data_IF_452688813209
#
_entry.id   IF_452688813209
#
_cell.length_a   1.000
_cell.length_b   1.000
_cell.length_c   1.000
_cell.angle_alpha   90.00
_cell.angle_beta   90.00
_cell.angle_gamma   90.00
#
_symmetry.space_group_name_H-M   'P 1'
#
loop_
_entity.id
_entity.type
_entity.pdbx_description
1 polymer ?
#
# COMPACT_ATOMS: atom_id res chain seq x y z
N UNK A 1 -19.93 -48.44 -31.66
CA UNK A 1 -20.54 -47.37 -31.04
C UNK A 1 -20.81 -46.77 -29.74
N UNK A 2 -20.11 -45.99 -28.90
CA UNK A 2 -19.43 -44.68 -29.03
C UNK A 2 -21.32 -43.94 -28.54
N UNK A 3 -21.45 -43.71 -27.61
CA UNK A 3 -20.90 -42.57 -26.89
C UNK A 3 -20.77 -42.41 -25.31
N UNK A 4 -19.36 -42.08 -24.75
CA UNK A 4 -19.18 -42.19 -23.52
C UNK A 4 -19.37 -40.08 -23.12
N UNK A 5 -20.75 -39.96 -22.24
CA UNK A 5 -21.05 -38.31 -21.85
C UNK A 5 -20.24 -38.11 -20.52
N UNK A 6 -18.97 -37.85 -20.62
CA UNK A 6 -18.08 -37.07 -19.92
C UNK A 6 -18.58 -35.72 -20.03
N UNK A 7 -19.47 -35.03 -19.07
CA UNK A 7 -19.55 -34.26 -18.36
C UNK A 7 -18.40 -33.50 -17.86
N UNK A 8 -18.33 -32.03 -18.49
CA UNK A 8 -16.91 -31.32 -17.94
C UNK A 8 -17.18 -30.53 -16.42
N UNK A 9 -16.95 -31.30 -15.62
CA UNK A 9 -16.75 -30.34 -14.57
C UNK A 9 -16.21 -29.50 -14.47
N UNK A 10 -16.62 -27.92 -14.63
CA UNK A 10 -16.39 -26.54 -14.81
C UNK A 10 -16.09 -26.22 -13.12
N UNK A 11 -14.70 -26.67 -12.38
CA UNK A 11 -14.41 -26.17 -11.61
C UNK A 11 -13.77 -25.21 -11.60
N UNK A 12 -14.84 -24.11 -11.56
CA UNK A 12 -13.77 -22.55 -11.52
C UNK A 12 -13.56 -22.74 -9.71
N UNK A 13 -11.96 -23.23 -9.51
CA UNK A 13 -11.01 -23.06 -8.63
C UNK A 13 -10.66 -21.63 -8.56
N UNK A 14 -11.55 -21.15 -7.42
CA UNK A 14 -11.13 -19.65 -7.40
C UNK A 14 -9.74 -19.99 -7.15
N UNK A 15 -8.79 -19.81 -7.68
CA UNK A 15 -7.37 -19.60 -7.66
C UNK A 15 -7.14 -18.74 -6.19
N UNK A 16 -6.65 -18.91 -5.24
CA UNK A 16 -6.54 -18.57 -4.05
C UNK A 16 -5.27 -17.80 -4.44
N UNK A 17 -5.13 -16.58 -4.60
CA UNK A 17 -4.01 -15.74 -5.09
C UNK A 17 -3.09 -15.95 -3.27
N UNK A 18 -1.89 -16.72 -3.80
CA UNK A 18 -1.03 -16.79 -2.98
C UNK A 18 0.03 -15.58 -3.06
N UNK A 19 -0.06 -14.97 -1.94
CA UNK A 19 0.69 -13.65 -1.59
C UNK A 19 1.50 -13.88 -0.05
N UNK A 20 2.08 -12.66 -0.51
CA UNK A 20 3.51 -12.63 1.10
C UNK A 20 4.71 -13.39 0.24
N UNK A 21 5.81 -13.11 0.93
CA UNK A 21 7.44 -13.44 1.03
C UNK A 21 7.76 -12.97 1.53
N UNK A 22 9.26 -13.66 1.80
CA UNK A 22 10.57 -13.06 2.25
C UNK A 22 11.57 -12.23 1.50
N UNK A 23 11.97 -11.34 1.88
CA UNK A 23 11.68 -10.42 1.05
C UNK A 23 13.60 -10.07 1.99
N UNK A 24 14.55 -9.55 1.18
CA UNK A 24 16.37 -9.88 1.62
C UNK A 24 16.81 -8.73 0.73
N UNK A 25 15.96 -8.44 -0.20
CA UNK A 25 16.32 -7.18 -0.81
C UNK A 25 16.21 -5.97 0.05
N UNK A 26 17.34 -4.79 -0.89
CA UNK A 26 17.53 -3.53 0.11
C UNK A 26 16.25 -2.32 -0.02
N UNK A 27 15.71 -2.90 -1.41
CA UNK A 27 14.88 -1.80 -1.82
C UNK A 27 13.64 -2.44 -2.64
N UNK A 28 12.63 -1.59 -2.57
CA UNK A 28 11.18 -2.39 -3.80
C UNK A 28 10.19 -2.10 -4.13
N UNK A 29 8.98 -2.61 -3.73
CA UNK A 29 7.75 -2.61 -3.30
C UNK A 29 6.76 -3.74 -2.99
N UNK A 30 6.05 -3.72 -2.19
CA UNK A 30 4.95 -4.64 -1.59
C UNK A 30 3.87 -4.21 -2.29
N UNK A 31 3.05 -5.35 -2.99
CA UNK A 31 1.70 -5.34 -3.44
C UNK A 31 0.71 -5.75 -2.96
N UNK A 32 -0.76 -5.85 -3.26
CA UNK A 32 -1.87 -6.59 -3.32
C UNK A 32 -1.85 -7.30 -4.26
N UNK A 33 -2.29 -8.94 -3.84
CA UNK A 33 -1.98 -9.49 -5.73
C UNK A 33 -3.69 -8.48 -6.42
N UNK A 34 -2.74 -8.62 -8.29
CA UNK A 34 -3.65 -7.67 -9.13
C UNK A 34 -3.85 -6.81 -8.88
N UNK A 35 -3.24 -5.71 -7.64
CA UNK A 35 -2.90 -4.48 -7.70
C UNK A 35 -2.82 -3.62 -9.17
N UNK A 36 -3.92 -2.54 -9.18
CA UNK A 36 -5.26 -1.67 -8.72
C UNK A 36 -6.37 -2.54 -8.29
N UNK A 37 -6.21 -3.92 -9.07
CA UNK A 37 -7.64 -3.97 -9.38
C UNK A 37 -7.94 -5.06 -8.07
N UNK A 38 -9.37 -5.48 -7.86
CA UNK A 38 -10.37 -6.67 -7.38
C UNK A 38 -9.47 -7.55 -6.98
N UNK A 39 -8.87 -8.37 -5.91
CA UNK A 39 -8.22 -9.30 -5.59
C UNK A 39 -9.47 -10.13 -4.66
N UNK A 40 -9.44 -11.90 -4.67
CA UNK A 40 -9.91 -12.48 -3.91
C UNK A 40 -10.09 -12.38 -2.59
N UNK A 41 -11.26 -12.71 -2.00
CA UNK A 41 -11.36 -12.21 -0.19
C UNK A 41 -11.77 -13.74 0.32
N UNK A 42 -12.38 -14.22 1.26
CA UNK A 42 -11.02 -14.05 2.00
C UNK A 42 -9.65 -14.22 1.99
N UNK A 43 -8.27 -12.84 1.91
CA UNK A 43 -7.27 -12.70 1.97
C UNK A 43 -6.36 -12.98 3.32
N UNK A 44 -5.17 -13.58 2.96
CA UNK A 44 -4.41 -13.60 4.37
C UNK A 44 -2.72 -13.72 3.64
N UNK A 45 -2.15 -12.16 3.14
CA UNK A 45 -0.69 -12.16 3.02
C UNK A 45 -0.10 -12.03 4.63
N UNK A 46 1.45 -12.51 4.12
CA UNK A 46 2.46 -11.90 5.36
C UNK A 46 3.67 -11.90 4.11
N UNK A 47 4.09 -10.55 4.35
CA UNK A 47 5.85 -10.65 4.16
C UNK A 47 6.63 -10.02 5.60
N UNK A 48 7.63 -10.48 5.42
CA UNK A 48 8.81 -10.46 6.13
C UNK A 48 10.14 -9.60 5.63
N UNK A 49 9.92 -8.87 5.78
CA UNK A 49 11.39 -7.72 4.99
C UNK A 49 12.71 -8.01 6.51
N UNK A 50 13.29 -8.80 5.67
CA UNK A 50 14.63 -9.14 6.49
C UNK A 50 15.76 -8.44 6.64
N UNK A 51 16.12 -7.76 7.76
CA UNK A 51 17.10 -6.40 7.23
C UNK A 51 18.67 -6.75 8.47
N UNK A 52 18.46 -8.13 9.05
CA UNK A 52 19.24 -8.87 9.74
C UNK A 52 20.51 -8.77 9.42
N UNK A 53 21.18 -8.92 8.07
CA UNK A 53 22.51 -8.55 7.22
C UNK A 53 23.00 -7.09 7.59
N UNK A 54 22.26 -6.35 8.10
CA UNK A 54 22.23 -5.10 7.87
C UNK A 54 21.78 -3.96 9.40
N UNK A 55 23.06 -4.41 10.06
CA UNK A 55 23.01 -3.51 11.57
C UNK A 55 22.54 -2.62 11.36
N UNK A 56 23.48 -1.93 10.61
CA UNK A 56 23.71 -0.28 11.03
C UNK A 56 22.25 0.53 10.24
N UNK A 57 21.13 -0.26 9.83
CA UNK A 57 20.01 -0.05 8.64
C UNK A 57 18.78 0.39 9.96
N UNK A 58 17.92 0.61 8.97
CA UNK A 58 16.41 0.66 8.96
C UNK A 58 15.90 0.08 8.37
N UNK A 59 14.61 -0.62 8.62
CA UNK A 59 13.37 -0.14 7.98
C UNK A 59 12.76 0.34 7.53
N UNK A 60 12.34 1.28 6.45
CA UNK A 60 11.57 2.17 5.97
C UNK A 60 10.90 1.60 5.30
N UNK A 61 9.30 1.81 5.45
CA UNK A 61 8.27 1.83 4.66
C UNK A 61 7.62 2.88 4.32
N UNK A 62 7.14 3.22 3.06
CA UNK A 62 6.31 4.35 2.29
C UNK A 62 5.38 4.01 1.83
N UNK A 63 4.50 4.82 2.40
CA UNK A 63 3.19 4.29 2.09
C UNK A 63 2.34 5.09 1.01
N UNK A 64 3.43 5.09 -0.43
CA UNK A 64 2.92 5.74 -1.63
C UNK A 64 1.67 5.57 -1.99
N UNK A 65 1.54 4.13 -2.54
CA UNK A 65 -0.42 3.91 -2.44
C UNK A 65 -1.11 2.82 -1.94
N UNK A 66 -1.18 3.63 -0.54
CA UNK A 66 -2.17 2.60 0.11
C UNK A 66 -3.75 2.77 0.13
N UNK A 67 -4.45 2.41 0.03
CA UNK A 67 -5.92 2.48 -0.29
C UNK A 67 -7.00 1.27 0.57
N UNK A 68 -6.44 0.53 1.36
CA UNK A 68 -6.72 -0.07 2.14
C UNK A 68 -7.26 0.59 3.16
N UNK A 69 -7.90 0.51 4.32
CA UNK A 69 -8.79 1.76 5.49
C UNK A 69 -7.89 0.79 6.78
N UNK A 70 -8.48 -0.80 6.73
CA UNK A 70 -8.10 -1.72 7.46
C UNK A 70 -7.20 -3.18 6.96
N UNK A 71 -7.21 -4.06 7.98
CA UNK A 71 -6.53 -5.34 7.76
C UNK A 71 -4.68 -5.54 7.39
N UNK A 72 -4.62 -4.33 7.53
CA UNK A 72 -2.98 -3.91 7.05
C UNK A 72 -2.23 -3.46 8.33
N UNK A 73 -1.02 -4.56 8.64
CA UNK A 73 -0.47 -4.55 10.13
C UNK A 73 1.18 -4.86 10.07
N UNK A 74 1.80 -3.52 10.50
CA UNK A 74 3.25 -3.46 10.76
C UNK A 74 3.61 -4.47 11.94
N UNK A 75 4.56 -5.14 12.31
CA UNK A 75 4.55 -5.59 13.62
C UNK A 75 6.73 -6.02 13.50
N UNK A 76 7.17 -5.29 14.16
CA UNK A 76 8.45 -5.40 14.61
C UNK A 76 8.90 -6.56 15.27
N UNK A 77 9.95 -7.52 14.80
CA UNK A 77 10.53 -8.80 15.46
C UNK A 77 11.89 -8.70 15.20
N UNK A 78 12.44 -9.02 16.63
CA UNK A 78 14.16 -9.22 17.04
C UNK A 78 14.75 -10.59 16.03
N UNK A 79 13.94 -11.54 16.35
CA UNK A 79 14.39 -12.95 15.68
C UNK A 79 12.96 -13.29 14.91
N UNK A 80 13.37 -13.87 13.91
CA UNK A 80 12.27 -14.44 12.63
C UNK A 80 13.01 -15.73 12.44
N UNK A 81 11.62 -16.57 12.08
CA UNK A 81 12.20 -18.26 11.68
C UNK A 81 10.79 -18.48 11.27
N UNK A 82 11.35 -19.10 9.84
CA UNK A 82 10.13 -19.22 8.58
C UNK A 82 9.15 -20.63 9.25
N UNK A 83 9.95 -21.37 9.58
CA UNK A 83 9.17 -22.89 10.40
C UNK A 83 8.98 -23.12 11.37
N UNK A 84 8.20 -22.42 11.89
CA UNK A 84 8.24 -22.83 13.83
C UNK A 84 7.37 -22.49 14.70
N UNK A 85 6.94 -20.89 14.30
CA UNK A 85 6.24 -20.41 15.33
C UNK A 85 6.83 -19.39 16.56
N UNK A 86 8.39 -19.65 16.24
CA UNK A 86 8.97 -18.55 17.22
C UNK A 86 9.09 -17.63 17.08
N UNK A 87 8.65 -16.71 17.01
CA UNK A 87 7.86 -14.85 17.70
C UNK A 87 8.42 -14.62 18.75
N UNK A 88 9.90 -13.58 18.92
CA UNK A 88 10.60 -13.45 20.13
C UNK A 88 10.53 -12.13 19.96
N UNK A 89 9.86 -11.14 21.08
CA UNK A 89 9.57 -9.49 20.90
C UNK A 89 8.59 -8.96 20.55
N UNK A 90 7.49 -9.52 19.88
CA UNK A 90 6.41 -8.43 19.17
C UNK A 90 6.66 -7.08 19.53
N UNK A 91 6.35 -6.37 19.33
CA UNK A 91 5.67 -5.10 19.54
C UNK A 91 5.66 -4.60 18.15
N UNK A 92 3.85 -4.14 18.43
CA UNK A 92 3.07 -3.24 17.28
C UNK A 92 3.28 -2.49 16.79
N UNK A 93 4.00 -2.16 16.13
CA UNK A 93 4.46 -0.82 15.57
C UNK A 93 3.37 -0.06 15.00
N UNK A 94 2.54 -0.36 14.03
CA UNK A 94 1.33 0.52 13.30
C UNK A 94 0.21 -0.43 12.55
N UNK A 95 -1.05 -0.28 13.11
CA UNK A 95 -1.90 -0.87 12.22
C UNK A 95 -3.03 0.05 11.70
N UNK A 96 -2.77 0.12 10.19
CA UNK A 96 -3.62 0.77 9.57
C UNK A 96 -5.52 0.90 9.99
N UNK A 97 -5.75 1.77 9.79
CA UNK A 97 -7.38 2.25 10.29
C UNK A 97 -7.77 3.49 9.77
N UNK A 98 -9.21 3.61 9.35
CA UNK A 98 -9.53 4.93 8.50
C UNK A 98 -9.09 5.88 9.08
N UNK A 99 -8.96 6.08 10.71
CA UNK A 99 -8.49 7.49 11.09
C UNK A 99 -6.81 7.69 10.98
N UNK A 100 -6.26 6.93 10.32
CA UNK A 100 -4.80 6.73 10.19
C UNK A 100 -4.36 6.95 8.85
N UNK A 101 -4.94 6.15 8.22
CA UNK A 101 -4.77 5.56 6.71
C UNK A 101 -3.89 6.57 5.36
N UNK A 102 -4.37 8.02 5.91
CA UNK A 102 -3.59 9.20 5.36
C UNK A 102 -3.01 9.88 6.14
N UNK A 103 -2.40 9.80 7.21
CA UNK A 103 -2.22 10.55 8.60
C UNK A 103 -0.51 10.91 8.34
N UNK A 104 0.25 9.46 7.96
CA UNK A 104 1.48 9.12 7.81
C UNK A 104 2.06 8.98 6.38
N UNK A 105 3.30 8.95 5.78
CA UNK A 105 3.07 8.88 4.94
C UNK A 105 4.39 8.08 4.58
N UNK A 106 5.07 7.72 5.82
CA UNK A 106 5.83 6.51 6.27
C UNK A 106 5.94 6.09 7.43
N UNK A 107 6.32 4.65 7.66
CA UNK A 107 6.61 3.70 8.71
C UNK A 107 8.11 3.90 8.63
N UNK A 108 8.68 3.82 9.79
CA UNK A 108 10.16 3.38 10.13
C UNK A 108 10.23 2.42 11.46
N UNK A 109 10.99 1.16 10.81
CA UNK A 109 11.22 0.09 12.36
C UNK A 109 12.93 0.24 12.46
N UNK A 110 13.14 0.13 13.67
CA UNK A 110 14.67 -0.28 14.17
C UNK A 110 14.59 -1.72 14.31
N UNK A 111 14.03 -2.29 14.23
CA UNK A 111 14.04 -3.93 14.29
C UNK A 111 14.70 -4.74 13.60
N UNK A 112 15.09 -5.77 13.48
CA UNK A 112 16.10 -6.44 12.31
C UNK A 112 15.09 -6.73 11.60
N UNK A 113 13.64 -7.38 11.58
CA UNK A 113 12.55 -7.93 10.82
C UNK A 113 11.30 -6.98 10.97
N UNK A 114 10.97 -6.73 9.46
CA UNK A 114 9.14 -6.17 9.77
C UNK A 114 8.40 -6.78 9.19
N UNK A 115 7.96 -7.47 10.06
CA UNK A 115 6.60 -8.52 9.35
C UNK A 115 5.25 -7.24 9.08
N UNK A 116 4.71 -7.93 7.50
CA UNK A 116 3.76 -6.90 7.66
C UNK A 116 2.34 -7.84 6.84
N UNK A 117 1.89 -7.88 7.66
CA UNK A 117 0.39 -8.67 7.32
C UNK A 117 -0.50 -7.86 6.78
N UNK A 118 -1.57 -8.57 5.82
CA UNK A 118 -2.74 -8.03 5.17
C UNK A 118 -3.56 -9.34 5.15
N UNK A 119 -4.92 -9.15 6.29
CA UNK A 119 -6.08 -9.89 6.55
C UNK A 119 -7.23 -9.21 6.09
N UNK A 120 -8.21 -9.69 5.39
CA UNK A 120 -9.51 -8.86 4.83
C UNK A 120 -10.13 -10.49 4.37
N UNK A 121 -11.85 -10.35 5.10
CA UNK A 121 -12.83 -11.49 4.92
C UNK A 121 -13.30 -11.28 3.15
N UNK A 122 -13.95 -9.31 3.38
CA UNK A 122 -14.81 -9.51 2.27
C UNK A 122 -13.72 -7.34 2.17
N UNK A 123 -14.23 -7.39 0.55
CA UNK A 123 -13.75 -6.06 -0.02
C UNK A 123 -14.63 -5.01 0.36
N UNK A 124 -15.98 -5.20 0.72
CA UNK A 124 -16.66 -4.19 0.98
C UNK A 124 -16.49 -3.02 2.23
N UNK A 125 -16.27 -2.08 1.90
CA UNK A 125 -16.27 -0.57 3.54
C UNK A 125 -14.66 -0.87 3.58
N UNK A 126 -13.74 -1.30 3.20
CA UNK A 126 -12.14 -1.21 3.29
C UNK A 126 -11.18 -0.72 2.60
N UNK A 127 -12.10 0.37 1.42
CA UNK A 127 -11.23 1.14 0.50
C UNK A 127 -11.59 2.46 0.77
N UNK A 128 -10.44 3.45 0.68
CA UNK A 128 -10.56 4.74 -0.09
C UNK A 128 -11.24 4.88 -1.33
N UNK A 129 -12.13 5.58 -1.44
CA UNK A 129 -12.81 6.05 -1.90
C UNK A 129 -12.61 8.03 -2.61
N UNK A 130 -12.29 7.62 -4.36
CA UNK A 130 -12.73 8.90 -4.66
C UNK A 130 -13.62 9.15 -5.60
N UNK A 131 -14.31 10.22 -5.60
CA UNK A 131 -14.77 10.47 -6.95
C UNK A 131 -14.45 11.06 -8.34
N UNK A 132 -14.59 11.04 -9.10
CA UNK A 132 -14.44 11.53 -10.59
C UNK A 132 -15.23 12.66 -11.06
N UNK A 133 -14.43 13.44 -12.05
CA UNK A 133 -15.49 14.62 -12.20
C UNK A 133 -16.52 14.33 -12.93
N UNK A 134 -16.89 13.13 -13.55
CA UNK A 134 -18.10 12.38 -14.40
C UNK A 134 -18.93 11.63 -13.56
N UNK A 135 -19.06 11.72 -11.81
CA UNK A 135 -19.47 10.63 -10.78
C UNK A 135 -19.35 9.28 -11.17
N UNK A 136 -18.13 9.25 -11.30
CA UNK A 136 -17.82 7.67 -11.53
C UNK A 136 -17.01 7.53 -10.16
N UNK A 137 -17.35 6.56 -9.61
CA UNK A 137 -16.24 6.02 -8.49
C UNK A 137 -14.94 5.75 -8.91
N UNK A 138 -14.15 6.21 -8.78
CA UNK A 138 -12.38 5.60 -9.25
C UNK A 138 -12.68 4.93 -7.97
N UNK A 139 -12.82 3.11 -8.40
CA UNK A 139 -11.97 2.15 -6.96
C UNK A 139 -11.21 1.78 -7.41
N UNK A 140 -10.09 1.76 -6.39
CA UNK A 140 -8.41 1.32 -6.44
C UNK A 140 -8.64 0.06 -5.06
N UNK A 141 -8.16 -0.78 -5.57
CA UNK A 141 -8.27 -1.96 -4.46
C UNK A 141 -7.14 -2.27 -3.62
N UNK A 142 -6.78 -2.37 -2.67
CA UNK A 142 -5.19 -2.98 -2.11
C UNK A 142 -4.28 -2.17 -1.73
N UNK A 143 -3.25 -1.99 -2.14
CA UNK A 143 -1.74 -1.31 -1.80
C UNK A 143 -0.71 -1.77 -3.15
N UNK A 144 0.02 -1.05 -3.11
CA UNK A 144 1.64 -1.09 -3.84
C UNK A 144 2.50 -0.26 -2.81
N UNK A 145 2.96 -0.28 -1.96
CA UNK A 145 3.65 0.44 -0.92
C UNK A 145 5.62 0.34 -1.24
N UNK A 146 6.10 1.14 -1.11
CA UNK A 146 7.65 1.15 -1.25
C UNK A 146 8.35 1.13 -0.02
N UNK A 147 9.37 -0.24 -0.54
CA UNK A 147 10.48 0.07 1.32
C UNK A 147 11.42 0.32 0.57
N UNK A 148 12.46 0.66 1.65
CA UNK A 148 14.29 0.69 1.66
C UNK A 148 14.37 0.54 2.96
N UNK A 149 15.60 -0.47 3.01
CA UNK A 149 16.95 -0.15 3.92
C UNK A 149 17.40 1.25 3.77
N UNK A 150 17.41 1.97 4.91
CA UNK A 150 18.25 3.01 5.02
C UNK A 150 19.38 3.28 6.27
N UNK A 151 20.39 3.75 6.07
CA UNK A 151 20.79 3.86 7.02
C UNK A 151 20.66 4.38 8.68
N UNK A 152 21.04 4.35 9.39
CA UNK A 152 20.32 4.72 11.02
C UNK A 152 20.47 6.08 11.19
N UNK A 153 21.62 6.84 10.63
CA UNK A 153 21.66 8.23 10.75
C UNK A 153 20.80 9.48 10.02
N UNK A 154 20.54 8.48 8.82
CA UNK A 154 19.43 9.01 7.89
C UNK A 154 18.39 9.59 8.02
N UNK A 155 18.14 10.78 7.64
CA UNK A 155 16.66 10.82 7.85
C UNK A 155 15.54 10.31 6.93
N UNK A 156 14.21 10.15 7.19
CA UNK A 156 13.51 9.42 6.63
C UNK A 156 13.04 11.00 5.32
N UNK A 157 12.90 9.87 3.69
CA UNK A 157 12.51 10.88 2.85
C UNK A 157 11.99 11.36 2.85
N UNK A 158 11.75 12.49 2.56
CA UNK A 158 10.18 13.03 2.25
C UNK A 158 9.01 12.53 0.81
N UNK A 159 8.40 11.88 1.32
CA UNK A 159 7.06 11.19 0.64
C UNK A 159 5.85 11.47 0.56
N UNK A 160 5.41 10.85 -0.87
CA UNK A 160 3.91 11.36 -0.53
C UNK A 160 3.16 10.24 0.12
N UNK A 161 1.46 10.40 -0.03
CA UNK A 161 0.72 9.33 0.52
C UNK A 161 -0.35 10.10 -0.66
N UNK A 162 -1.59 9.15 -0.21
CA UNK A 162 -3.00 9.86 -0.95
C UNK A 162 -3.72 11.01 -0.30
N UNK A 163 -3.66 11.21 1.00
CA UNK A 163 -3.60 13.04 1.25
C UNK A 163 -2.77 14.23 0.74
N UNK A 164 -1.48 13.88 0.68
CA UNK A 164 -0.76 14.70 0.24
C UNK A 164 -1.02 15.26 -1.35
N UNK A 165 -1.00 13.93 -1.82
CA UNK A 165 -1.57 14.50 -3.39
C UNK A 165 -3.11 14.53 -3.51
N UNK A 166 -3.85 15.22 -2.64
CA UNK A 166 -5.38 15.58 -1.97
C UNK A 166 -6.48 14.97 -2.68
N UNK A 167 -6.26 13.70 -2.84
CA UNK A 167 -7.05 12.64 -3.19
C UNK A 167 -7.78 12.96 -5.16
N UNK A 168 -6.43 13.40 -5.61
CA UNK A 168 -6.64 13.94 -6.68
C UNK A 168 -4.92 13.33 -7.96
N UNK A 169 -4.59 12.26 -7.22
CA UNK A 169 -3.74 11.88 -7.35
C UNK A 169 -2.69 11.04 -7.25
N UNK A 170 -1.86 10.13 -7.56
CA UNK A 170 -1.48 9.06 -7.06
C UNK A 170 -0.18 9.12 -6.72
N UNK A 171 0.55 8.51 -5.65
CA UNK A 171 2.18 8.89 -5.32
C UNK A 171 3.14 7.90 -5.67
N UNK A 172 3.64 8.14 -6.50
CA UNK A 172 4.92 7.05 -7.06
C UNK A 172 6.13 7.31 -6.12
N UNK A 173 6.94 6.15 -6.46
CA UNK A 173 8.49 6.57 -6.31
C UNK A 173 9.14 6.73 -7.68
N UNK A 174 10.33 7.22 -8.06
CA UNK A 174 11.07 7.09 -8.90
C UNK A 174 11.74 5.35 -9.18
N UNK A 175 12.13 5.34 -10.33
CA UNK A 175 12.68 3.90 -10.48
C UNK A 175 13.66 3.54 -9.83
N UNK A 176 14.57 4.54 -8.73
CA UNK A 176 15.78 3.96 -8.17
C UNK A 176 15.13 4.33 -6.83
N UNK A 177 14.03 4.83 -6.04
CA UNK A 177 13.60 4.56 -5.49
C UNK A 177 14.39 6.06 -4.36
N UNK A 178 14.94 6.74 -4.79
CA UNK A 178 15.66 8.27 -4.45
C UNK A 178 14.84 9.26 -3.96
N UNK A 179 13.15 9.33 -4.81
CA UNK A 179 12.30 10.61 -5.05
C UNK A 179 10.52 9.89 -5.15
N UNK A 180 10.16 11.28 -4.01
CA UNK A 180 8.53 10.36 -4.91
C UNK A 180 7.48 11.99 -4.84
N UNK A 181 6.85 11.26 -5.82
CA UNK A 181 6.33 12.74 -6.30
C UNK A 181 4.65 12.00 -6.84
N UNK A 182 3.30 13.06 -6.69
CA UNK A 182 2.35 12.93 -7.28
C UNK A 182 2.13 13.11 -8.73
N UNK A 183 1.52 12.07 -9.03
CA UNK A 183 1.17 11.78 -10.62
C UNK A 183 -0.35 12.55 -10.39
N UNK A 184 -0.74 13.89 -11.45
CA UNK A 184 -2.24 14.08 -11.08
C UNK A 184 -3.23 13.39 -12.00
N UNK A 185 -4.35 13.45 -12.06
CA UNK A 185 -5.34 13.16 -12.75
C UNK A 185 -5.84 13.99 -13.50
N UNK A 186 -6.64 13.99 -14.09
CA UNK A 186 -6.67 14.53 -15.97
C UNK A 186 -7.56 16.27 -15.37
N UNK A 187 -6.41 17.06 -15.72
CA UNK A 187 -7.42 18.78 -14.76
C UNK A 187 -7.21 18.95 -13.77
N UNK A 188 -6.12 17.93 -12.78
CA UNK A 188 -5.35 18.46 -11.77
C UNK A 188 -3.32 18.67 -11.87
N UNK A 189 -3.31 19.77 -11.32
CA UNK A 189 -1.76 19.82 -11.02
C UNK A 189 -1.32 20.65 -9.83
N UNK A 190 -0.12 20.93 -9.94
CA UNK A 190 1.01 21.15 -8.90
C UNK A 190 1.39 20.49 -8.01
N UNK A 191 2.74 20.51 -6.95
CA UNK A 191 3.27 19.35 -6.53
C UNK A 191 2.10 18.21 -5.83
N UNK A 192 1.26 18.71 -4.86
CA UNK A 192 0.07 18.24 -4.50
C UNK A 192 -1.43 17.48 -5.47
N UNK A 193 -1.41 18.10 -6.35
CA UNK A 193 -2.83 17.87 -7.33
C UNK A 193 -3.61 18.53 -7.03
N UNK A 194 -3.58 19.71 -5.47
CA UNK A 194 -4.72 20.79 -5.52
C UNK A 194 -5.31 21.68 -6.42
N UNK A 195 -4.43 22.10 -7.36
CA UNK A 195 -4.57 23.28 -7.85
C UNK A 195 -5.85 22.39 -9.64
N UNK A 196 -7.36 22.68 -9.83
CA UNK A 196 -8.00 22.02 -10.39
C UNK A 196 -8.98 23.21 -11.46
N UNK A 197 -9.38 22.76 -12.52
CA UNK A 197 -10.42 23.94 -13.28
C UNK A 197 -11.51 24.49 -12.40
N UNK A 198 -11.66 23.91 -11.08
CA UNK A 198 -13.11 25.41 -10.79
C UNK A 198 -12.16 26.22 -9.88
N UNK A 199 -10.79 26.15 -9.97
CA UNK A 199 -9.97 27.09 -8.64
C UNK A 199 -9.32 27.94 -10.05
N UNK A 200 -10.01 29.71 -10.25
CA UNK A 200 -9.14 30.37 -10.61
C UNK A 200 -7.81 30.63 -9.68
N UNK A 201 -6.67 30.95 -9.87
CA UNK A 201 -5.75 31.14 -8.28
C UNK A 201 -6.32 30.12 -7.34
N UNK A 202 -6.35 31.19 -6.26
CA UNK A 202 -6.91 30.73 -5.24
C UNK A 202 -8.03 31.10 -4.99
N UNK A 203 -9.19 31.70 -5.54
CA UNK A 203 -10.97 31.31 -5.61
C UNK A 203 -11.63 30.61 -6.78
N UNK A 204 -12.52 29.95 -5.76
CA UNK A 204 -13.45 29.13 -6.51
C UNK A 204 -14.10 29.84 -7.02
N UNK A 205 -15.29 29.30 -8.41
CA UNK A 205 -15.77 29.33 -8.95
C UNK A 205 -17.21 29.83 -8.25
N UNK A 206 -17.56 29.31 -6.91
CA UNK A 206 -18.35 29.91 -5.89
C UNK A 206 -18.01 30.66 -5.40
N UNK A 207 -17.17 31.66 -5.18
CA UNK A 207 -16.41 32.45 -4.42
C UNK A 207 -16.01 32.13 -3.57
N UNK A 208 -15.70 30.63 -2.86
CA UNK A 208 -14.77 30.07 -1.75
C UNK A 208 -13.16 30.65 -2.12
N UNK A 209 -12.49 29.61 -1.34
CA UNK A 209 -11.31 29.83 -1.62
C UNK A 209 -10.59 28.41 -1.66
N UNK A 210 -9.74 28.24 -2.76
CA UNK A 210 -9.15 27.18 -2.69
C UNK A 210 -7.90 27.16 -1.56
N UNK A 211 -7.53 25.40 -0.74
CA UNK A 211 -6.60 25.80 0.41
C UNK A 211 -5.97 24.67 -0.24
#
# INVERSE_FOLDING_TARGET
MLISDTQPKSSKQEERAECGALINSTKGTIQTPGFPKRFPVPIRCRWVIDASSYPERNIVVYLTQLYVTTGLRFTDYVYYENEGGLKYSENVGHIVTPENVTSSPWIRSFAPYLMIEFELDRLEGNHLRFLDDKHNVYFVYGFNITYELLERENTVRDSCNARICSLLGECYANSDYTAYECSCFQGFSGPNCAQGPLCEGHVCKNGGTCV
#
